data_IF_636024955754
#
_entry.id   IF_636024955754
#
_cell.length_a   1.000
_cell.length_b   1.000
_cell.length_c   1.000
_cell.angle_alpha   90.00
_cell.angle_beta   90.00
_cell.angle_gamma   90.00
#
_symmetry.space_group_name_H-M   'P 1'
#
loop_
_entity.id
_entity.type
_entity.pdbx_description
1 polymer ?
#
# COMPACT_ATOMS: atom_id res chain seq x y z
N UNK A 1 -0.44 -13.50 8.54
CA UNK A 1 -1.16 -12.35 7.36
C UNK A 1 -0.89 -10.82 7.76
N UNK A 2 -1.80 -10.54 9.08
CA UNK A 2 -2.12 -9.59 9.40
C UNK A 2 -1.02 -8.54 9.35
N UNK A 3 0.35 -9.03 9.91
CA UNK A 3 1.11 -8.48 9.97
C UNK A 3 2.20 -8.21 8.96
N UNK A 4 2.01 -9.00 7.95
CA UNK A 4 2.55 -8.67 6.30
C UNK A 4 1.66 -7.58 5.52
N UNK A 5 0.85 -8.17 5.60
CA UNK A 5 -0.07 -6.55 5.20
C UNK A 5 0.21 -5.20 5.51
N UNK A 6 0.29 -4.91 7.48
CA UNK A 6 0.56 -3.63 7.69
C UNK A 6 1.94 -3.01 7.36
N UNK A 7 3.05 -4.17 7.61
CA UNK A 7 4.17 -3.71 7.21
C UNK A 7 4.32 -3.63 5.53
N UNK A 8 3.54 -3.98 4.60
CA UNK A 8 3.60 -3.44 3.26
C UNK A 8 3.12 -2.21 3.81
N UNK A 9 1.48 -1.68 3.99
CA UNK A 9 0.96 -0.30 3.60
C UNK A 9 1.99 0.61 4.48
N UNK A 10 2.83 -0.03 5.53
CA UNK A 10 3.54 1.22 6.04
C UNK A 10 4.75 1.34 5.63
N UNK A 11 5.14 0.55 4.98
CA UNK A 11 6.35 0.76 4.07
C UNK A 11 5.96 1.31 2.59
N UNK A 12 4.68 1.33 2.17
CA UNK A 12 3.98 2.01 0.94
C UNK A 12 3.94 3.59 1.49
N UNK A 13 3.69 3.80 2.63
CA UNK A 13 3.48 5.19 3.10
C UNK A 13 4.97 5.72 3.48
N UNK A 14 5.91 4.93 3.65
CA UNK A 14 7.21 5.74 4.08
C UNK A 14 7.93 6.18 2.82
N UNK A 15 7.77 5.42 1.79
CA UNK A 15 8.91 5.60 0.56
C UNK A 15 8.15 5.87 -0.98
N UNK A 16 6.57 5.94 -0.58
CA UNK A 16 6.04 6.54 -1.49
C UNK A 16 5.34 5.27 -2.94
N UNK A 17 6.12 4.07 -2.67
CA UNK A 17 6.08 2.85 -3.62
C UNK A 17 6.07 1.82 -2.83
N UNK A 18 5.22 0.76 -3.69
CA UNK A 18 4.98 -0.94 -3.16
C UNK A 18 6.15 -1.02 -2.56
N UNK A 19 6.51 -2.18 -2.10
CA UNK A 19 7.90 -2.84 -1.54
C UNK A 19 8.15 -4.02 -2.51
N UNK A 20 9.66 -4.05 -2.65
CA UNK A 20 10.01 -4.66 -3.55
C UNK A 20 9.43 -6.57 -3.08
N UNK A 21 9.98 -6.91 -4.19
CA UNK A 21 9.52 -8.53 -4.25
C UNK A 21 10.05 -9.20 -2.81
N UNK A 22 11.49 -8.95 -3.16
CA UNK A 22 12.66 -9.46 -2.32
C UNK A 22 12.35 -8.95 -0.69
N UNK A 23 11.99 -7.60 -0.36
CA UNK A 23 11.50 -6.90 0.99
C UNK A 23 10.07 -8.00 1.45
N UNK A 24 9.33 -8.07 0.60
CA UNK A 24 8.10 -8.78 1.30
C UNK A 24 8.92 -10.19 1.12
N UNK A 25 9.74 -10.82 0.86
CA UNK A 25 10.36 -12.37 0.77
C UNK A 25 10.97 -12.54 2.52
N UNK A 26 11.77 -11.28 2.44
CA UNK A 26 12.35 -11.41 3.67
C UNK A 26 11.22 -11.28 4.90
N UNK A 27 10.18 -10.67 4.97
CA UNK A 27 9.20 -10.19 5.88
C UNK A 27 8.44 -11.52 6.01
N UNK A 28 8.00 -12.37 4.90
CA UNK A 28 7.03 -13.26 5.22
C UNK A 28 7.72 -14.54 5.69
N UNK A 29 9.34 -14.60 5.17
CA UNK A 29 10.21 -15.34 6.46
C UNK A 29 10.40 -15.38 7.78
N UNK A 30 10.60 -14.18 8.28
CA UNK A 30 10.59 -13.39 9.23
C UNK A 30 9.41 -13.80 10.32
N UNK A 31 8.35 -13.83 9.37
CA UNK A 31 6.92 -14.21 9.87
C UNK A 31 6.18 -15.72 10.31
N UNK A 32 7.61 -16.90 9.60
CA UNK A 32 7.04 -17.87 9.07
C UNK A 32 6.36 -18.14 8.55
N UNK A 33 5.57 -17.10 6.80
CA UNK A 33 4.82 -16.94 6.07
C UNK A 33 5.08 -17.32 4.65
N UNK A 34 4.20 -18.73 3.68
CA UNK A 34 4.32 -18.93 2.93
C UNK A 34 3.74 -17.49 2.09
N UNK A 35 4.30 -16.78 0.93
CA UNK A 35 4.64 -15.27 0.65
C UNK A 35 3.31 -15.29 -0.75
N UNK A 36 3.70 -16.48 -1.38
CA UNK A 36 2.23 -16.54 -2.23
C UNK A 36 0.69 -16.64 -1.82
N UNK A 37 1.16 -17.60 -0.92
CA UNK A 37 -0.59 -17.89 -0.49
C UNK A 37 -0.65 -16.85 0.34
N UNK A 38 0.02 -16.12 1.22
CA UNK A 38 -0.23 -14.75 2.14
C UNK A 38 -1.13 -13.96 0.85
N UNK A 39 0.36 -13.39 -0.13
CA UNK A 39 -0.42 -12.72 -0.88
C UNK A 39 -1.85 -12.48 -2.23
N UNK A 40 -1.65 -14.16 -2.24
CA UNK A 40 -3.32 -14.60 -2.35
C UNK A 40 -4.16 -13.97 -2.14
N UNK A 41 -4.47 -14.27 -0.60
CA UNK A 41 -5.20 -14.38 0.56
C UNK A 41 -5.44 -12.80 0.64
N UNK A 42 -4.52 -12.05 0.91
CA UNK A 42 -4.65 -10.37 0.99
C UNK A 42 -5.07 -9.75 -0.54
N UNK A 43 -5.00 -10.58 -1.44
CA UNK A 43 -5.81 -10.08 -2.91
C UNK A 43 -6.91 -10.84 -2.72
N UNK A 44 -7.54 -11.65 -2.41
CA UNK A 44 -8.51 -12.31 -2.73
C UNK A 44 -9.77 -11.68 -1.70
N UNK A 45 -9.39 -10.56 -0.46
CA UNK A 45 -9.61 -10.09 0.82
C UNK A 45 -9.59 -8.72 0.12
N UNK A 46 -9.23 -8.41 -0.92
CA UNK A 46 -9.11 -6.87 -1.71
C UNK A 46 -8.30 -6.20 -0.80
N UNK A 47 -7.18 -6.34 -0.07
CA UNK A 47 -6.76 -5.31 0.82
C UNK A 47 -4.93 -5.42 0.49
N UNK A 48 -4.43 -5.90 -0.70
CA UNK A 48 -3.21 -5.52 -1.39
C UNK A 48 -3.89 -6.17 -3.15
N UNK A 49 -3.28 -5.22 -3.95
CA UNK A 49 -3.85 -5.46 -5.54
C UNK A 49 -2.30 -5.95 -5.67
N UNK A 50 -1.90 -6.76 -6.97
CA UNK A 50 -0.94 -7.04 -7.87
C UNK A 50 -0.51 -7.12 -9.18
N UNK A 51 0.74 -6.79 -9.46
CA UNK A 51 0.82 -6.32 -10.86
C UNK A 51 -0.04 -8.14 -11.69
N UNK A 52 0.22 -7.75 -13.06
CA UNK A 52 -0.07 -8.96 -14.06
C UNK A 52 1.04 -10.07 -13.83
N UNK A 53 1.56 -10.28 -13.38
CA UNK A 53 2.61 -11.46 -13.00
C UNK A 53 2.09 -11.74 -11.42
N UNK A 54 0.93 -11.35 -11.28
CA UNK A 54 0.79 -11.53 -9.82
C UNK A 54 2.03 -11.91 -8.83
N UNK A 55 2.93 -11.58 -9.22
CA UNK A 55 4.74 -11.30 -8.26
C UNK A 55 4.50 -10.02 -7.53
N UNK A 56 4.34 -9.04 -8.19
CA UNK A 56 4.41 -7.82 -7.53
C UNK A 56 3.40 -7.00 -6.84
N UNK A 57 3.53 -6.56 -5.66
CA UNK A 57 2.52 -5.59 -4.98
C UNK A 57 2.39 -4.13 -5.77
N UNK A 58 1.35 -3.93 -6.77
CA UNK A 58 1.05 -2.47 -7.22
C UNK A 58 0.29 -1.62 -6.74
N UNK A 59 -0.53 -2.22 -5.34
CA UNK A 59 -1.64 -1.18 -4.54
C UNK A 59 -1.92 -1.95 -3.57
N UNK A 60 -2.91 -1.24 -2.15
CA UNK A 60 -3.36 -2.15 -1.64
C UNK A 60 -3.95 -0.86 -0.68
N UNK A 61 -5.14 -1.26 -0.01
CA UNK A 61 -5.97 -0.30 0.43
C UNK A 61 -5.24 0.53 1.61
N UNK A 62 -5.15 1.79 1.68
CA UNK A 62 -6.16 2.62 1.53
C UNK A 62 -4.69 3.44 -0.03
N UNK A 63 -3.91 2.32 -0.37
CA UNK A 63 -3.17 3.00 -1.78
C UNK A 63 -3.55 2.38 -2.64
N UNK A 64 -3.59 3.21 -4.04
CA UNK A 64 -3.81 3.06 -5.10
C UNK A 64 -3.01 2.45 -6.04
N UNK A 65 -3.25 1.52 -7.44
CA UNK A 65 -1.63 1.34 -7.70
C UNK A 65 -1.15 2.24 -8.52
N UNK A 66 -1.63 3.22 -8.75
CA UNK A 66 -1.19 4.53 -9.54
C UNK A 66 -1.99 6.05 -9.48
N UNK A 67 -1.43 6.88 -10.46
CA UNK A 67 -2.25 8.42 -10.38
C UNK A 67 -3.53 8.05 -10.49
N UNK A 68 -4.74 8.82 -9.41
CA UNK A 68 -6.11 8.84 -9.21
C UNK A 68 -6.23 10.43 -9.12
N UNK A 69 -7.28 10.36 -8.87
CA UNK A 69 -8.53 11.85 -8.95
C UNK A 69 -7.83 12.52 -7.39
N UNK A 70 -7.52 11.41 -6.15
CA UNK A 70 -7.05 11.46 -5.13
C UNK A 70 -5.53 11.62 -4.39
N UNK A 71 -4.93 12.98 -4.62
CA UNK A 71 -3.54 12.79 -4.16
C UNK A 71 -3.59 13.43 -2.73
N UNK A 72 -2.53 12.59 -2.48
CA UNK A 72 -2.01 12.88 -1.13
C UNK A 72 -0.64 12.87 -0.61
N UNK A 73 -0.47 13.99 -0.42
CA UNK A 73 1.09 14.65 0.53
C UNK A 73 0.81 14.71 2.06
N UNK A 74 2.30 13.59 1.97
CA UNK A 74 2.06 12.94 3.55
C UNK A 74 2.85 13.95 3.56
N UNK A 75 2.97 14.74 4.90
CA UNK A 75 3.87 15.79 5.48
C UNK A 75 5.32 15.21 5.87
N UNK A 76 6.43 15.57 5.60
CA UNK A 76 7.43 15.04 5.34
C UNK A 76 8.01 13.65 5.20
N UNK A 77 6.76 13.74 3.85
CA UNK A 77 6.77 11.71 3.34
C UNK A 77 6.82 12.17 1.90
N UNK A 78 6.57 10.76 0.76
CA UNK A 78 6.10 11.06 -0.07
C UNK A 78 4.52 11.46 -0.97
N UNK A 79 5.01 11.82 -1.85
CA UNK A 79 3.61 12.45 -2.38
C UNK A 79 3.03 11.04 -2.89
N UNK A 80 1.65 10.31 -2.63
CA UNK A 80 0.93 9.19 -2.91
C UNK A 80 -0.72 9.43 -3.46
N UNK A 81 -1.25 8.31 -4.12
CA UNK A 81 -2.94 8.31 -4.50
C UNK A 81 -3.15 7.16 -4.20
N UNK A 82 -4.95 7.76 -3.62
CA UNK A 82 -5.70 6.77 -2.99
C UNK A 82 -6.81 6.72 -3.94
N UNK A 83 -7.49 5.40 -4.12
CA UNK A 83 -8.41 5.12 -4.83
C UNK A 83 -9.91 5.96 -4.87
N UNK A 84 -10.25 6.35 -3.43
CA UNK A 84 -11.19 7.17 -2.99
C UNK A 84 -10.77 8.57 -2.30
N UNK A 85 -11.81 9.23 -2.05
CA UNK A 85 -11.73 10.08 -0.81
C UNK A 85 -11.75 9.52 0.51
N UNK A 86 -12.38 7.90 1.10
CA UNK A 86 -12.57 7.58 2.29
C UNK A 86 -10.99 7.33 2.71
N UNK A 87 -10.43 6.78 1.00
CA UNK A 87 -9.01 5.81 1.38
C UNK A 87 -8.12 7.18 2.14
N UNK A 88 -8.09 8.24 0.82
CA UNK A 88 -7.21 9.42 1.66
C UNK A 88 -7.30 9.80 2.94
N UNK A 89 -8.26 9.97 3.44
CA UNK A 89 -8.55 10.20 4.69
C UNK A 89 -8.23 8.89 5.72
N UNK A 90 -8.57 7.71 5.31
CA UNK A 90 -7.88 6.54 5.90
C UNK A 90 -6.14 6.31 6.24
N UNK A 91 -5.27 7.04 5.27
CA UNK A 91 -3.93 7.23 5.09
C UNK A 91 -3.59 7.89 6.42
N UNK A 92 -4.17 9.13 6.90
CA UNK A 92 -3.64 9.80 8.05
C UNK A 92 -3.80 9.06 9.37
N UNK A 93 -4.86 8.30 9.65
CA UNK A 93 -5.08 7.39 10.55
C UNK A 93 -4.17 6.37 10.55
N UNK A 94 -3.81 5.93 9.59
CA UNK A 94 -2.79 4.77 9.14
C UNK A 94 -1.61 4.93 9.99
N UNK A 95 -0.92 6.15 9.53
CA UNK A 95 0.28 6.42 8.88
C UNK A 95 0.63 7.11 10.30
N UNK A 96 -0.27 7.96 10.88
CA UNK A 96 -0.15 8.69 12.33
C UNK A 96 0.12 9.76 11.87
N UNK A 97 0.20 10.13 11.17
CA UNK A 97 1.01 11.52 10.12
C UNK A 97 -0.25 12.62 9.46
N UNK A 98 0.21 13.81 9.47
CA UNK A 98 -0.60 14.35 9.05
C UNK A 98 -0.31 14.89 6.97
N UNK A 99 -1.59 14.96 6.30
CA UNK A 99 -1.52 14.48 5.09
C UNK A 99 -2.52 15.89 4.50
N UNK A 100 -2.30 16.34 3.32
CA UNK A 100 -3.24 17.23 2.75
C UNK A 100 -3.57 16.84 1.52
N UNK A 101 -4.82 16.55 1.40
CA UNK A 101 -5.37 15.63 0.23
C UNK A 101 -6.22 16.52 -1.27
N UNK A 102 -5.85 16.28 -2.21
CA UNK A 102 -5.96 17.46 -3.40
C UNK A 102 -6.73 16.51 -4.69
N UNK A 103 -7.33 17.24 -5.41
CA UNK A 103 -7.65 17.12 -6.38
C UNK A 103 -6.62 16.67 -7.29
N UNK A 104 -6.38 15.46 -8.30
CA UNK A 104 -5.06 15.74 -9.09
C UNK A 104 -5.36 16.59 -10.20
N UNK A 105 -4.53 17.66 -10.87
CA UNK A 105 -4.70 18.60 -11.37
C UNK A 105 -4.38 17.46 -13.01
N UNK A 106 -5.58 17.83 -14.02
CA UNK A 106 -4.79 17.27 -15.52
C UNK A 106 -4.21 18.34 -16.14
#
# INVERSE_FOLDING_TARGET
MQLLHRRTLLAFGQSGKPPTHDQLQNWAKELHLALDTSLQQLTEAELLFLDHSGRKVSGGVPFASGPTAHRVLIVNGPTVFANCAVDALGMAAMLGRDVDIRPSTH
#
